data_IF_750368871209
#
_entry.id   IF_750368871209
#
_cell.length_a   1.000
_cell.length_b   1.000
_cell.length_c   1.000
_cell.angle_alpha   90.00
_cell.angle_beta   90.00
_cell.angle_gamma   90.00
#
_symmetry.space_group_name_H-M   'P 1'
#
loop_
_entity.id
_entity.type
_entity.pdbx_description
1 polymer ?
#
# COMPACT_ATOMS: atom_id res chain seq x y z
N UNK A 1 -5.50 -7.97 21.18
CA UNK A 1 -4.06 -8.96 20.67
C UNK A 1 -3.78 -9.32 19.43
N UNK A 2 -4.61 -10.25 18.94
CA UNK A 2 -4.61 -10.25 17.27
C UNK A 2 -3.65 -9.14 16.36
N UNK A 3 -4.02 -8.09 16.14
CA UNK A 3 -3.81 -6.84 15.42
C UNK A 3 -2.01 -6.59 15.80
N UNK A 4 -1.95 -6.52 17.53
CA UNK A 4 -0.31 -6.60 17.55
C UNK A 4 0.11 -7.89 16.91
N UNK A 5 0.08 -9.12 17.11
CA UNK A 5 0.48 -10.39 17.02
C UNK A 5 0.60 -10.35 15.32
N UNK A 6 -0.23 -9.95 14.43
CA UNK A 6 -0.44 -9.68 13.41
C UNK A 6 0.86 -8.61 12.40
N UNK A 7 1.66 -8.18 13.45
CA UNK A 7 2.07 -6.69 13.06
C UNK A 7 4.18 -7.28 13.02
N UNK A 8 3.24 -8.08 14.65
CA UNK A 8 5.07 -8.17 14.96
C UNK A 8 5.79 -9.59 14.58
N UNK A 9 4.74 -10.85 14.09
CA UNK A 9 5.83 -11.93 13.65
C UNK A 9 6.47 -11.53 12.47
N UNK A 10 5.56 -11.01 11.09
CA UNK A 10 6.40 -10.50 10.38
C UNK A 10 7.60 -10.00 10.22
N UNK A 11 7.58 -9.33 11.47
CA UNK A 11 9.55 -8.86 11.61
C UNK A 11 9.93 -9.25 12.01
N UNK A 12 9.75 -10.89 12.84
CA UNK A 12 10.50 -12.21 13.18
C UNK A 12 11.10 -12.84 11.88
N UNK A 13 10.47 -12.78 10.53
CA UNK A 13 10.25 -13.40 9.74
C UNK A 13 11.18 -12.52 8.91
N UNK A 14 11.30 -11.16 8.77
CA UNK A 14 12.13 -10.72 7.65
C UNK A 14 13.47 -10.56 7.81
N UNK A 15 14.33 -10.68 7.03
CA UNK A 15 16.08 -10.77 6.74
C UNK A 15 16.29 -10.57 8.08
N UNK A 16 15.97 -8.98 8.68
CA UNK A 16 16.49 -8.41 9.96
C UNK A 16 16.47 -9.43 11.11
N UNK A 17 14.95 -9.24 11.52
CA UNK A 17 14.61 -10.03 12.83
C UNK A 17 15.32 -11.35 12.82
N UNK A 18 15.09 -11.79 11.56
CA UNK A 18 15.53 -13.67 11.66
C UNK A 18 16.97 -13.72 11.69
N UNK A 19 17.83 -13.14 11.37
CA UNK A 19 19.12 -13.03 11.86
C UNK A 19 19.47 -12.71 12.95
N UNK A 20 18.89 -11.19 13.76
CA UNK A 20 19.25 -11.13 14.95
C UNK A 20 18.38 -12.14 15.90
N UNK A 21 17.24 -12.48 15.79
CA UNK A 21 16.92 -14.01 16.47
C UNK A 21 17.69 -14.99 16.52
N UNK A 22 18.64 -15.20 15.33
CA UNK A 22 19.16 -16.37 14.92
C UNK A 22 20.25 -16.51 16.06
N UNK A 23 20.97 -14.98 16.01
CA UNK A 23 22.30 -14.75 16.52
C UNK A 23 21.80 -14.91 18.28
N UNK A 24 20.44 -14.09 18.54
CA UNK A 24 20.45 -14.37 20.13
C UNK A 24 20.12 -15.88 21.04
N UNK A 25 19.44 -16.43 19.88
CA UNK A 25 19.57 -18.02 20.11
C UNK A 25 20.84 -18.82 20.59
N UNK A 26 22.02 -18.43 20.00
CA UNK A 26 23.24 -18.63 19.13
C UNK A 26 23.74 -17.91 20.36
N UNK A 27 23.98 -17.33 21.14
CA UNK A 27 24.82 -16.60 21.74
C UNK A 27 25.60 -16.95 22.74
N UNK A 28 25.05 -18.46 23.41
CA UNK A 28 26.09 -19.03 24.84
C UNK A 28 26.79 -19.77 23.37
N UNK A 29 26.55 -20.42 22.45
CA UNK A 29 27.78 -21.19 21.61
C UNK A 29 28.28 -20.10 20.50
N UNK A 30 29.02 -19.48 20.46
CA UNK A 30 29.13 -18.54 19.23
C UNK A 30 30.23 -19.41 18.27
N UNK A 31 29.78 -19.60 16.79
CA UNK A 31 30.83 -20.34 15.91
C UNK A 31 30.94 -19.14 14.86
N UNK A 32 32.19 -19.50 14.15
CA UNK A 32 32.45 -18.67 13.34
C UNK A 32 31.40 -18.53 12.08
N UNK A 33 31.45 -20.40 11.53
CA UNK A 33 30.17 -20.69 10.71
C UNK A 33 28.78 -20.06 10.79
N UNK A 34 28.29 -20.02 12.64
CA UNK A 34 26.72 -19.41 12.44
C UNK A 34 27.15 -17.64 12.13
N UNK A 35 27.90 -17.31 12.32
CA UNK A 35 28.32 -15.47 12.04
C UNK A 35 28.40 -15.47 10.72
N UNK A 36 29.18 -16.07 9.80
CA UNK A 36 29.57 -16.11 8.16
C UNK A 36 27.69 -16.20 7.69
N UNK A 37 27.50 -17.42 8.25
CA UNK A 37 25.76 -17.77 7.65
C UNK A 37 25.07 -16.32 7.68
N UNK A 38 24.67 -15.41 8.81
CA UNK A 38 24.17 -14.46 8.92
C UNK A 38 24.85 -13.70 8.17
N UNK A 39 25.81 -13.23 8.26
CA UNK A 39 26.46 -12.15 7.42
C UNK A 39 25.90 -12.41 5.98
N UNK A 40 26.39 -13.61 5.27
CA UNK A 40 26.08 -13.63 4.04
C UNK A 40 24.80 -14.05 3.71
N UNK A 41 23.49 -14.21 4.75
CA UNK A 41 22.42 -13.84 4.15
C UNK A 41 21.63 -12.33 4.46
N UNK A 42 22.34 -11.68 5.08
CA UNK A 42 21.96 -10.06 5.37
C UNK A 42 22.47 -10.06 3.56
N UNK A 43 23.57 -9.71 3.68
CA UNK A 43 24.55 -9.24 2.68
C UNK A 43 23.47 -9.65 1.11
N UNK A 44 23.23 -10.97 0.50
CA UNK A 44 22.20 -11.09 0.12
C UNK A 44 20.38 -10.48 -0.25
N UNK A 45 20.24 -10.22 0.76
CA UNK A 45 19.53 -9.38 0.93
C UNK A 45 18.98 -8.15 0.95
N UNK A 46 19.88 -7.64 1.43
CA UNK A 46 20.71 -6.00 1.06
C UNK A 46 21.56 -5.98 -0.49
N UNK A 47 20.89 -6.59 -1.28
CA UNK A 47 21.47 -6.40 -2.86
C UNK A 47 19.95 -6.09 -3.11
N UNK A 48 20.36 -5.30 -3.84
CA UNK A 48 19.18 -4.60 -4.48
C UNK A 48 18.60 -5.18 -6.06
N UNK A 49 19.20 -5.95 -6.34
CA UNK A 49 18.89 -6.84 -7.63
C UNK A 49 18.41 -8.32 -6.93
N UNK A 50 18.55 -8.54 -5.54
CA UNK A 50 17.56 -9.90 -4.78
C UNK A 50 16.16 -9.18 -4.66
N UNK A 51 15.79 -8.06 -4.24
CA UNK A 51 14.99 -7.18 -3.47
C UNK A 51 14.07 -6.82 -4.85
N UNK A 52 14.79 -6.44 -5.96
CA UNK A 52 13.53 -6.24 -6.91
C UNK A 52 13.12 -7.40 -7.26
N UNK A 53 13.59 -8.52 -7.05
CA UNK A 53 13.16 -9.84 -7.69
C UNK A 53 12.30 -10.50 -6.51
N UNK A 54 12.25 -10.16 -5.92
CA UNK A 54 11.13 -10.44 -4.56
C UNK A 54 9.97 -9.65 -5.20
N UNK A 55 9.96 -8.33 -4.64
CA UNK A 55 8.94 -7.58 -5.44
C UNK A 55 8.54 -7.73 -7.22
N UNK A 56 9.15 -8.06 -7.54
CA UNK A 56 8.23 -8.89 -9.05
C UNK A 56 7.43 -9.65 -8.70
N UNK A 57 7.62 -10.77 -7.26
CA UNK A 57 6.84 -11.94 -7.71
C UNK A 57 5.92 -11.58 -6.40
N UNK A 58 5.88 -10.75 -5.35
CA UNK A 58 4.92 -10.10 -4.98
C UNK A 58 3.90 -9.39 -5.73
N UNK A 59 4.27 -8.42 -6.77
CA UNK A 59 3.75 -7.13 -7.72
C UNK A 59 3.00 -8.37 -9.17
N UNK A 60 3.62 -9.57 -9.46
CA UNK A 60 3.10 -9.97 -10.31
C UNK A 60 1.49 -10.89 -10.06
N UNK A 61 0.14 -10.43 -11.06
CA UNK A 61 0.35 -10.16 -12.21
C UNK A 61 0.51 -8.71 -13.11
N UNK A 62 0.26 -7.79 -12.02
CA UNK A 62 0.26 -6.49 -12.27
C UNK A 62 1.15 -5.87 -12.99
N UNK A 63 0.52 -5.05 -13.91
CA UNK A 63 1.33 -4.14 -14.81
C UNK A 63 0.68 -2.40 -14.78
N UNK A 64 2.07 -1.92 -14.71
CA UNK A 64 1.35 -0.16 -14.53
C UNK A 64 -0.04 -0.01 -15.99
N UNK A 65 -1.05 1.05 -15.39
CA UNK A 65 -1.61 0.98 -16.68
C UNK A 65 -1.65 2.57 -16.71
N UNK A 66 -1.96 2.95 -18.20
CA UNK A 66 -2.27 4.30 -17.91
C UNK A 66 -3.63 4.81 -17.66
N UNK A 67 -3.55 6.19 -17.16
CA UNK A 67 -5.13 5.96 -16.67
C UNK A 67 -6.14 6.28 -18.08
N UNK A 68 -5.64 6.60 -19.03
CA UNK A 68 -6.24 7.01 -20.35
C UNK A 68 -6.88 5.74 -20.74
N UNK A 69 -6.35 4.23 -20.31
CA UNK A 69 -6.18 2.71 -20.99
C UNK A 69 -7.42 2.13 -19.86
N UNK A 70 -7.35 3.29 -18.48
CA UNK A 70 -8.26 2.53 -17.74
C UNK A 70 -9.74 2.26 -18.05
N UNK A 71 -10.40 1.08 -17.91
CA UNK A 71 -11.86 1.40 -18.02
C UNK A 71 -13.00 2.00 -17.32
N UNK A 72 -13.80 2.27 -17.90
CA UNK A 72 -14.88 3.47 -16.86
C UNK A 72 -16.12 2.03 -16.05
N UNK A 73 -16.00 2.96 -14.61
CA UNK A 73 -16.81 2.22 -13.75
C UNK A 73 -17.93 3.21 -13.24
N UNK A 74 -18.73 2.79 -12.17
CA UNK A 74 -19.35 3.41 -11.41
C UNK A 74 -18.81 3.90 -10.16
N UNK A 75 -17.90 3.39 -9.64
CA UNK A 75 -16.74 4.30 -8.74
C UNK A 75 -15.19 4.21 -8.54
N UNK A 76 -14.66 4.99 -8.57
CA UNK A 76 -13.07 4.64 -8.28
C UNK A 76 -13.47 4.99 -6.57
N UNK A 77 -12.44 3.78 -5.75
CA UNK A 77 -12.17 3.06 -5.03
C UNK A 77 -10.65 3.50 -4.47
N UNK A 78 -10.27 4.33 -3.63
CA UNK A 78 -8.96 4.87 -3.19
C UNK A 78 -9.07 4.24 -1.75
N UNK A 79 -8.33 3.04 -1.42
CA UNK A 79 -7.37 2.32 -0.17
C UNK A 79 -6.79 3.45 0.26
N UNK A 80 -6.62 3.15 1.75
CA UNK A 80 -5.84 3.85 2.58
C UNK A 80 -4.29 3.43 3.24
N UNK A 81 -3.81 4.23 3.69
CA UNK A 81 -2.30 3.03 3.68
C UNK A 81 -0.70 3.94 2.99
N UNK A 82 -1.84 5.02 2.20
CA UNK A 82 -0.50 5.84 1.83
C UNK A 82 0.04 7.29 2.78
N UNK A 83 -0.36 7.37 3.75
CA UNK A 83 0.58 7.80 4.76
C UNK A 83 -0.48 9.22 5.05
N UNK A 84 -0.03 10.27 5.85
CA UNK A 84 -0.39 11.73 6.25
C UNK A 84 -0.25 12.45 5.38
N UNK A 85 -1.33 13.22 4.98
CA UNK A 85 -0.93 14.10 4.07
C UNK A 85 -1.05 15.68 4.94
N UNK A 86 -0.97 15.56 5.92
CA UNK A 86 -0.91 17.11 6.61
C UNK A 86 0.11 17.07 7.74
N UNK A 87 0.95 18.15 7.68
CA UNK A 87 1.93 18.29 8.69
C UNK A 87 1.38 18.24 9.94
N UNK A 88 2.42 17.66 11.31
CA UNK A 88 1.89 17.90 12.50
C UNK A 88 2.08 19.30 12.91
N UNK A 89 1.46 19.76 13.85
CA UNK A 89 1.00 20.73 14.53
C UNK A 89 0.60 21.64 13.80
N UNK A 90 0.97 23.43 14.03
CA UNK A 90 0.39 24.22 13.14
C UNK A 90 0.37 24.41 11.40
N UNK A 91 1.06 23.46 11.42
CA UNK A 91 1.70 23.47 9.53
C UNK A 91 0.72 23.49 8.73
N UNK A 92 0.35 23.60 7.86
CA UNK A 92 -0.51 23.96 6.82
C UNK A 92 -0.08 23.69 5.42
N UNK A 93 1.17 22.74 5.85
CA UNK A 93 2.26 22.16 4.78
C UNK A 93 1.73 20.69 4.44
N UNK A 94 1.03 20.47 2.99
CA UNK A 94 1.27 18.74 3.44
C UNK A 94 2.47 17.68 3.13
N UNK A 95 2.30 16.46 4.23
CA UNK A 95 3.39 15.53 4.19
C UNK A 95 3.54 14.32 3.86
N UNK A 96 3.26 14.01 2.69
CA UNK A 96 3.08 12.67 1.72
C UNK A 96 3.95 11.89 2.24
N UNK A 97 3.10 10.61 2.75
CA UNK A 97 4.00 9.64 2.80
C UNK A 97 4.22 8.46 1.77
N UNK A 98 2.96 8.33 1.45
CA UNK A 98 2.54 7.41 0.30
C UNK A 98 1.69 8.15 -1.31
N UNK A 99 1.98 9.09 -1.54
CA UNK A 99 0.83 10.02 -2.22
C UNK A 99 0.44 8.82 -3.64
N UNK A 100 0.90 8.27 -4.00
CA UNK A 100 0.84 7.72 -5.44
C UNK A 100 -0.68 7.01 -5.60
N UNK A 101 -1.65 6.43 -4.49
CA UNK A 101 -2.70 5.69 -4.33
C UNK A 101 -3.83 7.51 -4.40
N UNK A 102 -3.78 8.26 -3.63
CA UNK A 102 -4.36 9.18 -4.07
C UNK A 102 -4.00 10.29 -5.03
N UNK A 103 -3.06 10.34 -6.07
CA UNK A 103 -2.65 11.34 -7.25
C UNK A 103 -3.37 10.35 -8.11
N UNK A 104 -3.36 8.89 -8.11
CA UNK A 104 -3.84 8.38 -9.22
C UNK A 104 -5.68 8.30 -9.14
N UNK A 105 -6.05 8.29 -7.74
CA UNK A 105 -7.58 8.61 -7.95
C UNK A 105 -7.80 9.99 -8.15
N UNK A 106 -7.39 10.37 -8.18
CA UNK A 106 -7.41 12.10 -8.49
C UNK A 106 -7.35 12.20 -10.01
N UNK A 107 -6.61 11.48 -10.57
CA UNK A 107 -6.51 11.60 -12.12
C UNK A 107 -7.38 10.96 -13.13
N UNK A 108 -7.11 9.44 -12.45
CA UNK A 108 -8.72 8.95 -12.90
C UNK A 108 -10.04 9.99 -13.05
N UNK A 109 -10.58 10.03 -11.99
CA UNK A 109 -11.63 10.92 -11.98
C UNK A 109 -11.51 12.10 -12.49
N UNK A 110 -10.68 13.40 -12.17
CA UNK A 110 -10.37 13.95 -13.71
C UNK A 110 -10.90 14.05 -14.96
N UNK A 111 -10.46 12.18 -15.19
CA UNK A 111 -10.47 11.95 -16.90
C UNK A 111 -11.34 11.51 -17.46
N UNK A 112 -12.65 11.50 -15.95
CA UNK A 112 -13.99 11.00 -16.05
C UNK A 112 -14.18 9.10 -15.93
N UNK A 113 -13.32 8.88 -15.42
CA UNK A 113 -13.15 7.33 -15.70
C UNK A 113 -14.09 6.45 -14.55
N UNK A 114 -14.79 7.33 -13.76
CA UNK A 114 -16.03 7.41 -12.77
C UNK A 114 -16.87 8.76 -12.19
N UNK A 115 -18.08 8.52 -11.66
CA UNK A 115 -18.89 9.86 -11.20
C UNK A 115 -18.76 10.07 -9.89
N UNK A 116 -18.05 9.04 -9.47
CA UNK A 116 -17.74 8.72 -7.39
C UNK A 116 -16.29 8.52 -7.51
N UNK A 117 -15.89 8.93 -6.06
CA UNK A 117 -14.52 8.97 -5.82
C UNK A 117 -14.77 8.86 -4.21
N UNK A 118 -14.56 7.54 -4.10
CA UNK A 118 -14.67 6.63 -2.76
C UNK A 118 -13.08 7.01 -2.37
N UNK A 119 -12.53 7.47 -0.60
CA UNK A 119 -11.23 7.55 -0.25
C UNK A 119 -11.80 6.91 1.24
N UNK A 120 -11.25 5.62 1.55
CA UNK A 120 -10.92 4.92 2.76
C UNK A 120 -10.73 5.22 4.20
N UNK A 121 -11.29 5.53 5.22
CA UNK A 121 -11.06 6.03 6.48
C UNK A 121 -10.27 5.26 7.12
N UNK A 122 -8.95 5.24 6.52
CA UNK A 122 -8.07 3.97 7.01
C UNK A 122 -7.45 5.00 8.25
N UNK A 123 -7.25 4.03 9.98
CA UNK A 123 -6.79 4.89 10.77
C UNK A 123 -6.09 3.52 11.49
N UNK A 124 -4.81 3.54 12.32
CA UNK A 124 -4.66 3.19 13.24
C UNK A 124 -5.22 2.88 14.42
N UNK A 125 -4.86 1.72 15.15
CA UNK A 125 -5.91 1.77 16.38
C UNK A 125 -4.91 2.46 17.44
N UNK A 126 -3.95 2.57 17.34
CA UNK A 126 -2.93 3.13 17.99
C UNK A 126 -2.86 4.69 17.88
N UNK A 127 -3.17 5.30 17.26
CA UNK A 127 -3.36 6.49 16.54
C UNK A 127 -4.04 7.15 17.33
N UNK A 128 -3.82 8.91 17.90
CA UNK A 128 -4.62 9.27 18.24
C UNK A 128 -4.85 10.84 17.43
N UNK A 129 -4.95 10.29 15.82
CA UNK A 129 -5.31 11.17 14.91
C UNK A 129 -6.60 11.83 15.26
N UNK A 130 -7.09 12.82 14.75
CA UNK A 130 -8.21 13.38 15.36
C UNK A 130 -8.83 13.37 13.75
N UNK A 131 -8.51 12.77 12.67
CA UNK A 131 -9.16 12.95 11.44
C UNK A 131 -8.76 11.51 10.85
N UNK A 132 -9.21 10.71 10.07
CA UNK A 132 -8.86 9.59 9.68
C UNK A 132 -8.41 10.25 8.14
N UNK A 133 -7.38 9.35 7.61
CA UNK A 133 -6.90 9.22 6.01
C UNK A 133 -8.23 9.48 5.52
N UNK A 134 -9.41 8.83 4.66
CA UNK A 134 -9.83 9.43 3.83
C UNK A 134 -10.55 10.67 4.30
N UNK A 135 -10.97 10.97 5.19
CA UNK A 135 -11.53 12.51 5.81
C UNK A 135 -10.49 13.72 5.26
N UNK A 136 -8.91 13.21 5.43
CA UNK A 136 -8.08 14.26 5.50
C UNK A 136 -7.59 14.40 3.66
N UNK A 137 -8.00 13.44 3.12
CA UNK A 137 -7.51 13.02 1.37
C UNK A 137 -9.13 13.91 0.55
N UNK A 138 -10.23 13.84 1.39
CA UNK A 138 -11.78 14.49 1.22
C UNK A 138 -11.38 16.44 0.86
N UNK A 139 -10.82 16.30 1.85
CA UNK A 139 -10.39 17.62 2.65
C UNK A 139 -9.65 18.78 1.40
N UNK A 140 -8.53 17.44 1.41
CA UNK A 140 -7.63 18.09 0.11
C UNK A 140 -7.57 18.24 -1.01
N UNK A 141 -8.52 17.09 -1.22
CA UNK A 141 -9.09 17.24 -3.64
C UNK A 141 -9.81 17.77 -3.28
N UNK A 142 -11.08 18.59 -2.40
CA UNK A 142 -11.74 19.67 -2.52
C UNK A 142 -10.93 20.58 -2.52
N UNK A 143 -9.95 20.98 -1.98
CA UNK A 143 -9.09 22.29 -2.17
C UNK A 143 -8.37 22.14 -3.68
N UNK A 144 -8.34 21.02 -4.14
CA UNK A 144 -7.69 21.25 -5.59
C UNK A 144 -9.19 21.08 -6.68
N UNK A 145 -10.10 21.58 -6.19
CA UNK A 145 -11.67 21.79 -7.53
C UNK A 145 -12.57 20.34 -7.57
N UNK A 146 -12.18 19.64 -6.89
CA UNK A 146 -13.04 18.64 -6.85
C UNK A 146 -13.99 18.57 -6.74
N UNK A 147 -15.47 18.39 -7.04
CA UNK A 147 -16.57 18.22 -6.55
C UNK A 147 -17.02 17.39 -5.18
N UNK A 148 -17.26 18.41 -3.82
CA UNK A 148 -17.77 17.57 -2.80
C UNK A 148 -18.50 16.44 -2.97
N UNK A 149 -19.73 16.74 -3.60
CA UNK A 149 -20.58 15.58 -3.86
C UNK A 149 -20.43 14.48 -4.82
N UNK A 150 -19.24 14.34 -5.58
CA UNK A 150 -18.85 13.15 -6.13
C UNK A 150 -17.62 12.67 -4.80
N UNK A 151 -17.25 12.97 -4.00
CA UNK A 151 -16.14 12.46 -2.73
C UNK A 151 -16.94 12.17 -1.64
N UNK A 152 -16.87 10.76 -1.79
CA UNK A 152 -17.02 10.27 -0.40
C UNK A 152 -16.06 9.37 0.42
N UNK A 153 -16.23 9.50 1.72
CA UNK A 153 -15.54 8.59 2.50
C UNK A 153 -16.01 7.80 3.11
N UNK A 154 -15.63 6.39 3.80
CA UNK A 154 -15.99 5.24 4.85
C UNK A 154 -15.64 5.96 6.20
N UNK A 155 -16.56 5.40 7.30
CA UNK A 155 -15.81 5.43 8.80
C UNK A 155 -14.45 4.85 8.31
N UNK A 156 -14.11 5.07 9.78
CA UNK A 156 -12.92 4.69 10.31
C UNK A 156 -12.43 3.22 10.44
N UNK A 157 -11.61 3.14 9.42
CA UNK A 157 -11.80 1.37 9.35
C UNK A 157 -9.80 0.92 9.34
N UNK A 158 -9.46 -0.21 9.62
CA UNK A 158 -8.38 -0.85 10.35
C UNK A 158 -7.79 -1.85 9.74
N UNK A 159 -8.31 -2.19 8.80
CA UNK A 159 -8.49 -3.14 7.66
C UNK A 159 -8.88 -3.05 6.31
N UNK A 160 -8.04 -4.22 5.33
CA UNK A 160 -9.08 -3.89 3.97
C UNK A 160 -9.87 -4.56 3.80
N UNK A 161 -10.63 -5.82 4.71
CA UNK A 161 -11.61 -6.08 4.93
C UNK A 161 -12.85 -5.20 5.44
N UNK A 162 -12.77 -4.44 6.32
CA UNK A 162 -13.38 -3.66 6.99
C UNK A 162 -13.88 -2.30 5.71
N UNK A 163 -12.24 -2.41 4.91
CA UNK A 163 -12.43 -1.08 3.76
C UNK A 163 -13.43 -1.75 2.79
N UNK A 164 -13.76 -2.99 2.39
CA UNK A 164 -14.50 -3.51 1.11
C UNK A 164 -15.91 -3.71 2.06
N UNK A 165 -16.51 -3.89 3.19
CA UNK A 165 -17.52 -3.97 3.72
C UNK A 165 -18.15 -2.44 3.98
N UNK A 166 -17.52 -1.28 4.34
CA UNK A 166 -17.92 -0.24 4.48
C UNK A 166 -18.33 0.48 3.02
N UNK A 167 -17.59 0.19 2.12
CA UNK A 167 -17.89 0.38 0.34
C UNK A 167 -19.32 -0.39 0.09
N UNK A 168 -18.72 -1.45 0.58
CA UNK A 168 -20.58 -2.29 0.11
C UNK A 168 -21.75 -1.36 1.02
N UNK A 169 -21.40 -1.02 1.84
CA UNK A 169 -22.59 -0.30 2.98
C UNK A 169 -22.96 0.87 1.70
N UNK A 170 -21.90 1.65 1.86
CA UNK A 170 -22.26 2.96 0.97
C UNK A 170 -22.78 3.38 -0.28
N UNK A 171 -22.42 2.03 -1.08
CA UNK A 171 -22.64 1.71 -2.35
C UNK A 171 -23.90 0.90 -2.55
N UNK A 172 -24.43 0.65 -1.53
CA UNK A 172 -26.04 -0.07 -1.36
C UNK A 172 -27.09 0.18 -2.04
N UNK A 173 -26.73 1.65 -2.23
CA UNK A 173 -27.97 2.60 -3.05
C UNK A 173 -27.74 2.28 -4.41
N UNK A 174 -26.99 1.39 -5.00
CA UNK A 174 -26.13 1.05 -6.38
C UNK A 174 -26.42 -0.10 -6.74
N UNK A 175 -26.54 -0.94 -8.04
CA UNK A 175 -26.85 -2.07 -8.10
C UNK A 175 -26.15 -3.30 -7.73
N UNK A 176 -26.48 -4.46 -7.43
CA UNK A 176 -25.60 -5.69 -6.70
C UNK A 176 -24.19 -5.76 -7.57
N UNK A 177 -24.04 -5.04 -8.62
CA UNK A 177 -22.24 -5.60 -9.50
C UNK A 177 -22.34 -4.47 -10.00
N UNK A 178 -21.80 -3.00 -8.70
CA UNK A 178 -21.13 -2.24 -9.18
C UNK A 178 -19.73 -2.50 -9.94
N UNK A 179 -19.80 -1.84 -10.89
CA UNK A 179 -17.95 -1.73 -11.35
C UNK A 179 -17.20 -0.85 -10.67
N UNK A 180 -16.35 -1.03 -10.65
CA UNK A 180 -15.21 -0.37 -9.56
C UNK A 180 -13.79 -0.23 -9.80
N UNK A 181 -13.38 1.04 -10.07
CA UNK A 181 -12.25 0.73 -10.37
C UNK A 181 -11.33 1.04 -8.68
N UNK A 182 -10.40 0.10 -8.33
CA UNK A 182 -9.70 -0.45 -7.40
C UNK A 182 -8.65 0.04 -7.44
N UNK A 183 -8.10 1.14 -6.19
CA UNK A 183 -6.68 2.09 -6.67
C UNK A 183 -6.16 1.74 -5.41
N UNK A 184 -4.99 0.80 -5.55
CA UNK A 184 -3.98 0.87 -4.45
C UNK A 184 -2.65 0.16 -4.40
N UNK A 185 -1.48 0.16 -3.85
CA UNK A 185 -0.45 -0.16 -4.01
C UNK A 185 -0.35 -1.93 -4.89
N UNK A 186 0.42 -2.60 -5.99
CA UNK A 186 0.28 -3.41 -6.41
C UNK A 186 0.72 -4.22 -5.42
N UNK A 187 1.61 -4.35 -4.29
CA UNK A 187 1.73 -5.63 -3.91
C UNK A 187 0.52 -5.82 -2.55
N UNK A 188 -0.20 -4.93 -2.67
CA UNK A 188 -1.89 -4.80 -2.27
C UNK A 188 -2.96 -5.46 -2.87
N UNK A 189 -2.63 -5.40 -4.08
CA UNK A 189 -3.51 -5.19 -5.13
C UNK A 189 -4.49 -7.09 -5.28
N UNK A 190 -3.54 -8.02 -4.89
CA UNK A 190 -4.10 -9.15 -5.29
C UNK A 190 -5.28 -9.56 -3.86
N UNK A 191 -4.63 -9.41 -2.39
CA UNK A 191 -5.43 -9.20 -1.20
C UNK A 191 -7.07 -8.29 -1.80
N UNK A 192 -6.34 -7.05 -1.97
CA UNK A 192 -7.78 -5.97 -1.86
C UNK A 192 -8.44 -6.71 -2.92
N UNK A 193 -8.46 -6.75 -4.28
CA UNK A 193 -9.44 -7.50 -5.68
C UNK A 193 -9.94 -8.50 -4.34
N UNK A 194 -9.74 -9.51 -4.32
CA UNK A 194 -10.07 -10.81 -3.67
C UNK A 194 -11.48 -10.28 -2.67
N UNK A 195 -11.28 -9.28 -1.26
CA UNK A 195 -11.71 -8.90 -0.71
C UNK A 195 -13.07 -8.32 -0.98
N UNK A 196 -12.72 -7.11 -2.48
CA UNK A 196 -14.06 -6.40 -2.92
C UNK A 196 -14.84 -7.10 -4.07
N UNK A 197 -14.11 -8.52 -3.99
CA UNK A 197 -15.16 -9.21 -4.94
C UNK A 197 -15.96 -10.05 -4.42
N UNK A 198 -15.36 -10.71 -3.22
CA UNK A 198 -16.02 -11.17 -2.15
C UNK A 198 -17.50 -10.40 -1.38
N UNK A 199 -17.26 -8.75 -1.54
CA UNK A 199 -18.74 -8.43 -1.55
C UNK A 199 -19.30 -7.97 -2.85
N UNK A 200 -19.20 -8.67 -3.96
CA UNK A 200 -20.19 -8.45 -5.05
C UNK A 200 -19.53 -7.74 -6.31
N UNK A 201 -18.76 -6.95 -5.80
CA UNK A 201 -18.39 -5.99 -6.67
C UNK A 201 -17.51 -6.91 -7.76
N UNK A 202 -17.50 -6.17 -9.42
CA UNK A 202 -17.04 -6.13 -10.04
C UNK A 202 -15.68 -5.29 -10.46
N UNK A 203 -14.63 -5.86 -9.79
CA UNK A 203 -13.52 -4.99 -9.76
C UNK A 203 -12.17 -5.16 -10.84
N UNK A 204 -12.07 -3.29 -11.12
CA UNK A 204 -11.23 -3.27 -12.48
C UNK A 204 -9.83 -2.57 -11.56
N UNK A 205 -8.66 -3.48 -11.49
CA UNK A 205 -7.15 -3.26 -10.48
C UNK A 205 -7.04 -2.15 -11.07
N UNK A 206 -6.55 -0.54 -10.10
CA UNK A 206 -5.74 0.10 -11.00
C UNK A 206 -4.56 0.42 -9.79
N UNK A 207 -3.84 -0.57 -10.61
CA UNK A 207 -2.27 -0.86 -9.22
C UNK A 207 -1.29 0.45 -9.51
N UNK A 208 -0.88 0.91 -8.31
CA UNK A 208 -0.10 1.76 -8.06
C UNK A 208 1.43 1.66 -6.83
N UNK A 209 1.78 3.14 -6.98
CA UNK A 209 3.09 2.28 -5.69
C UNK A 209 3.66 1.08 -5.86
N UNK A 210 4.41 0.90 -6.94
CA UNK A 210 5.18 -0.57 -7.45
C UNK A 210 6.76 -0.39 -7.38
N UNK A 211 6.82 -1.20 -6.28
CA UNK A 211 8.18 -0.90 -5.82
C UNK A 211 9.18 -1.77 -6.36
N UNK A 212 8.88 -2.50 -7.70
CA UNK A 212 9.83 -2.50 -8.77
C UNK A 212 10.12 -1.53 -9.51
N UNK A 213 11.15 -1.23 -10.00
CA UNK A 213 11.71 -0.55 -10.90
C UNK A 213 11.23 -0.09 -12.41
N UNK A 214 10.85 0.36 -13.02
CA UNK A 214 11.22 0.40 -14.89
C UNK A 214 11.54 -0.02 -15.11
N UNK A 215 13.13 1.04 -14.86
CA UNK A 215 14.30 1.03 -15.63
C UNK A 215 15.14 -0.45 -14.88
N UNK A 216 15.92 -1.48 -15.99
CA UNK A 216 17.03 -2.62 -15.63
C UNK A 216 17.75 -1.71 -14.65
N UNK A 217 17.27 -2.25 -13.42
CA UNK A 217 18.30 -1.84 -12.46
C UNK A 217 19.94 -2.84 -13.11
N UNK A 218 20.15 -3.36 -13.81
CA UNK A 218 21.05 -4.08 -13.59
C UNK A 218 22.68 -3.39 -14.36
N UNK A 219 21.94 -2.53 -15.09
CA UNK A 219 23.21 -1.28 -15.31
C UNK A 219 23.81 -0.31 -14.42
N UNK A 220 23.33 -0.83 -13.10
CA UNK A 220 23.94 0.52 -12.20
C UNK A 220 24.38 -0.38 -11.06
N UNK A 221 25.64 -0.57 -10.94
CA UNK A 221 27.11 -1.04 -10.17
C UNK A 221 26.21 -0.76 -8.90
N UNK A 222 25.75 0.02 -8.50
CA UNK A 222 24.92 0.10 -6.42
C UNK A 222 24.47 -0.92 -6.76
N UNK A 223 23.44 -1.26 -7.52
CA UNK A 223 22.69 -2.49 -7.43
C UNK A 223 23.07 -4.34 -6.93
N UNK A 224 24.29 -3.88 -6.97
CA UNK A 224 25.21 -5.20 -6.73
C UNK A 224 25.91 -4.83 -5.47
N UNK A 225 26.17 -3.36 -4.74
CA UNK A 225 26.33 -3.36 -3.43
C UNK A 225 25.48 -3.56 -2.39
N UNK A 226 25.06 -4.30 -1.37
CA UNK A 226 25.05 -4.70 -0.17
C UNK A 226 24.70 -3.07 0.35
N UNK A 227 23.15 -2.73 0.34
CA UNK A 227 22.71 -1.62 1.48
C UNK A 227 21.53 -0.93 2.23
N UNK A 228 20.91 -0.23 3.14
CA UNK A 228 20.33 -0.70 4.27
C UNK A 228 18.67 -0.60 3.43
N UNK A 229 18.84 0.56 2.27
CA UNK A 229 17.08 0.76 1.11
C UNK A 229 16.87 -0.71 0.64
N UNK A 230 17.93 -1.39 0.40
CA UNK A 230 17.70 -2.74 -0.22
C UNK A 230 16.71 -3.91 0.60
N UNK A 231 17.91 -3.82 1.60
CA UNK A 231 17.56 -4.76 3.24
C UNK A 231 16.32 -4.11 3.50
N UNK A 232 16.11 -3.03 3.55
CA UNK A 232 14.31 -2.66 4.56
C UNK A 232 13.56 -3.15 3.31
N UNK A 233 13.80 -3.52 1.90
CA UNK A 233 12.70 -3.54 0.50
C UNK A 233 12.57 -5.16 0.77
N UNK A 234 13.47 -5.99 1.03
CA UNK A 234 13.31 -7.37 1.21
C UNK A 234 13.03 -7.65 2.14
#
# INVERSE_FOLDING_TARGET
KTYFLSKLLPLLILPLGFSLFYLLLNLKKPAKKKIFTVILFLSTFSIGFVADLLWKLVEYPWQRIDENDAPTADAIIVLSGGGRPQAPGKSNIYEWGDPDRYFAGISLFQKGKAPKLFFTGGTTPYGKASKDEGTLYKEHAISLGIPSYAISTTSKVVNTAQEAIEIRRNLNQINSSSKILLVTSAFHMKRAKKLFERQGFLVYPFPVDFRTSKISRWQSPYQWIPNSRSLHRS
#
